data_IF_862320526832
#
_entry.id   IF_862320526832
#
_cell.length_a   1.000
_cell.length_b   1.000
_cell.length_c   1.000
_cell.angle_alpha   90.00
_cell.angle_beta   90.00
_cell.angle_gamma   90.00
#
_symmetry.space_group_name_H-M   'P 1'
#
loop_
_entity.id
_entity.type
_entity.pdbx_description
1 polymer ?
#
# COMPACT_ATOMS: atom_id res chain seq x y z
N UNK A 1 3.83 4.05 13.33
CA UNK A 1 3.55 3.02 14.07
C UNK A 1 4.56 2.20 13.34
N UNK A 2 5.07 1.19 14.03
CA UNK A 2 6.22 0.10 13.54
C UNK A 2 5.80 -1.05 14.16
N UNK A 3 5.56 -2.60 13.30
CA UNK A 3 4.75 -3.20 14.02
C UNK A 3 6.45 -4.09 13.95
N UNK A 4 6.80 -4.56 14.53
CA UNK A 4 7.97 -5.27 15.01
C UNK A 4 7.75 -6.50 15.43
N UNK A 5 7.49 -7.49 14.44
CA UNK A 5 6.93 -9.20 14.79
C UNK A 5 8.07 -9.74 15.17
N UNK A 6 8.73 -10.24 16.38
CA UNK A 6 9.79 -10.81 16.72
C UNK A 6 10.05 -12.09 16.51
N UNK A 7 9.12 -12.83 15.64
CA UNK A 7 9.54 -14.13 15.03
C UNK A 7 10.06 -13.69 13.37
N UNK A 8 10.24 -12.49 12.48
CA UNK A 8 10.50 -12.29 11.38
C UNK A 8 11.47 -11.09 11.63
N UNK A 9 12.34 -11.15 10.91
CA UNK A 9 13.29 -10.27 10.84
C UNK A 9 13.17 -8.71 10.23
N UNK A 10 11.79 -8.25 9.58
CA UNK A 10 11.63 -7.02 8.78
C UNK A 10 10.62 -6.62 9.53
N UNK A 11 11.22 -5.69 9.56
CA UNK A 11 10.20 -4.13 10.21
C UNK A 11 9.27 -3.48 8.98
N UNK A 12 7.76 -2.93 9.29
CA UNK A 12 7.23 -2.52 8.38
C UNK A 12 6.94 -0.82 9.59
N UNK A 13 6.98 0.09 8.90
CA UNK A 13 6.70 1.91 9.61
C UNK A 13 5.96 2.58 8.55
N UNK A 14 5.13 2.84 9.35
CA UNK A 14 4.33 4.44 8.90
C UNK A 14 5.22 5.57 9.57
N UNK A 15 5.72 6.72 8.78
CA UNK A 15 6.57 7.95 9.71
C UNK A 15 5.86 8.76 9.41
N UNK A 16 5.27 9.85 10.31
CA UNK A 16 4.57 11.34 9.95
C UNK A 16 5.85 12.06 10.29
N UNK A 17 5.88 13.21 10.06
CA UNK A 17 6.75 14.31 10.13
C UNK A 17 5.70 15.65 10.82
N UNK A 18 4.90 15.43 11.07
CA UNK A 18 3.98 16.27 11.16
C UNK A 18 2.65 16.26 12.25
N UNK A 19 3.11 14.88 13.02
CA UNK A 19 2.45 14.83 14.01
C UNK A 19 0.32 14.74 13.56
N UNK A 20 -0.15 14.29 12.75
CA UNK A 20 -1.07 14.08 13.38
C UNK A 20 -1.80 12.94 14.19
N UNK A 21 -2.92 12.90 14.38
CA UNK A 21 -3.70 12.03 15.75
C UNK A 21 -3.72 10.98 14.93
N UNK A 22 -2.79 9.89 15.07
CA UNK A 22 -2.84 8.66 14.15
C UNK A 22 -3.01 7.46 15.04
N UNK A 23 -3.88 7.15 14.76
CA UNK A 23 -4.28 5.63 15.65
C UNK A 23 -3.85 4.15 15.00
N UNK A 24 -3.45 2.89 16.01
CA UNK A 24 -3.40 2.21 15.24
C UNK A 24 -4.67 1.47 15.36
N UNK A 25 -4.94 0.62 14.32
CA UNK A 25 -6.08 -0.09 14.09
C UNK A 25 -5.40 -1.60 13.21
N UNK A 26 -6.45 -2.28 13.67
CA UNK A 26 -6.23 -4.00 12.99
C UNK A 26 -7.46 -4.07 12.14
N UNK A 27 -6.84 -4.03 11.35
CA UNK A 27 -7.67 -4.84 10.11
C UNK A 27 -8.67 -6.40 10.34
N UNK A 28 -9.75 -6.59 10.55
CA UNK A 28 -9.81 -7.76 10.83
C UNK A 28 -9.37 -8.83 9.51
N UNK A 29 -8.72 -10.37 10.12
CA UNK A 29 -8.41 -10.85 9.33
C UNK A 29 -6.88 -11.19 10.34
N UNK A 30 -6.12 -12.61 9.24
CA UNK A 30 -4.81 -13.10 9.56
C UNK A 30 -3.69 -12.54 9.54
N UNK A 31 -3.41 -11.20 8.43
CA UNK A 31 -2.47 -11.10 7.59
C UNK A 31 -1.39 -10.60 8.27
N UNK A 32 -0.58 -11.15 8.66
CA UNK A 32 0.99 -10.72 9.44
C UNK A 32 1.45 -9.50 8.83
N UNK A 33 1.76 -9.56 7.61
CA UNK A 33 2.72 -8.59 7.11
C UNK A 33 2.17 -7.26 7.03
N UNK A 34 1.47 -6.64 7.86
CA UNK A 34 1.09 -5.34 7.62
C UNK A 34 1.66 -4.20 8.93
N UNK A 35 0.67 -2.89 8.05
CA UNK A 35 0.18 -1.96 9.94
C UNK A 35 -0.47 -1.05 8.87
N UNK A 36 -1.32 -0.87 10.21
CA UNK A 36 -2.46 0.02 9.80
C UNK A 36 -2.69 0.93 10.82
N UNK A 37 -3.40 2.22 10.30
CA UNK A 37 -3.34 3.24 11.25
C UNK A 37 -5.52 3.74 10.55
N UNK A 38 -5.44 4.63 11.19
CA UNK A 38 -6.08 5.60 11.03
C UNK A 38 -5.78 7.04 11.09
N UNK A 39 -5.97 7.69 10.09
CA UNK A 39 -5.80 9.75 10.70
C UNK A 39 -7.41 10.19 10.89
N UNK A 40 -7.62 10.62 11.68
CA UNK A 40 -8.88 11.84 11.34
C UNK A 40 -8.50 12.98 10.72
N UNK A 41 -9.51 13.52 9.73
CA UNK A 41 -8.91 14.49 9.33
C UNK A 41 -10.06 15.91 9.26
N UNK A 42 -9.21 17.11 9.04
CA UNK A 42 -9.85 18.37 9.60
C UNK A 42 -11.46 18.65 8.86
N UNK A 43 -11.55 17.76 7.80
CA UNK A 43 -12.45 17.93 7.10
C UNK A 43 -13.82 16.89 7.33
N UNK A 44 -14.00 16.35 8.91
CA UNK A 44 -14.53 15.41 9.32
C UNK A 44 -14.65 13.73 8.54
N UNK A 45 -13.58 13.61 7.80
CA UNK A 45 -13.63 12.20 7.33
C UNK A 45 -12.64 11.29 7.97
N UNK A 46 -12.41 10.03 7.66
CA UNK A 46 -11.36 9.44 8.37
C UNK A 46 -10.39 9.25 7.32
N UNK A 47 -9.30 8.92 7.04
CA UNK A 47 -8.31 8.27 6.12
C UNK A 47 -8.02 6.79 7.28
N UNK A 48 -7.79 5.58 6.34
CA UNK A 48 -7.84 4.75 6.68
C UNK A 48 -6.23 4.22 5.53
N UNK A 49 -5.17 4.08 6.40
CA UNK A 49 -4.10 3.69 5.22
C UNK A 49 -3.09 2.52 6.05
N UNK A 50 -2.77 1.48 5.16
CA UNK A 50 -1.85 0.37 5.27
C UNK A 50 -0.98 0.03 4.46
N UNK A 51 0.29 -0.55 5.27
CA UNK A 51 1.44 -0.78 4.84
C UNK A 51 1.71 -1.92 4.30
N UNK A 52 1.76 -2.82 3.15
CA UNK A 52 1.67 -4.60 3.15
C UNK A 52 3.15 -4.55 2.93
N UNK A 53 3.65 -5.49 3.38
CA UNK A 53 5.01 -6.09 2.83
C UNK A 53 5.37 -7.14 2.72
N UNK A 54 5.69 -7.71 1.97
CA UNK A 54 6.25 -9.24 2.02
C UNK A 54 7.10 -9.95 2.63
N UNK A 55 6.93 -10.72 3.32
CA UNK A 55 7.12 -12.28 3.77
C UNK A 55 8.15 -13.30 2.64
N UNK A 56 9.47 -13.46 2.58
CA UNK A 56 9.61 -14.48 1.68
C UNK A 56 8.76 -16.01 1.09
N UNK A 57 8.61 -16.35 2.36
CA UNK A 57 7.96 -17.28 3.22
C UNK A 57 6.42 -17.37 3.00
N UNK A 58 5.67 -16.41 2.58
CA UNK A 58 4.15 -16.50 2.78
C UNK A 58 3.64 -17.53 2.06
N UNK A 59 2.41 -18.22 3.69
CA UNK A 59 2.45 -19.45 2.44
C UNK A 59 0.88 -19.12 1.66
N UNK A 60 0.54 -19.90 1.21
CA UNK A 60 -0.93 -19.90 -0.21
C UNK A 60 -2.15 -19.19 1.02
N UNK A 61 -2.00 -19.98 2.67
CA UNK A 61 -3.07 -19.23 3.35
C UNK A 61 -2.80 -17.98 3.85
N UNK A 62 -1.71 -17.51 3.79
CA UNK A 62 -1.37 -15.96 4.28
C UNK A 62 -1.44 -14.96 2.39
N UNK A 63 -1.65 -15.19 1.55
CA UNK A 63 -1.83 -14.60 0.49
C UNK A 63 -3.63 -14.64 0.52
N UNK A 64 -4.04 -15.52 1.12
CA UNK A 64 -5.80 -15.16 1.09
C UNK A 64 -5.73 -14.31 1.84
N UNK A 65 -5.23 -14.47 2.84
CA UNK A 65 -5.26 -13.53 4.42
C UNK A 65 -5.48 -11.96 3.90
N UNK A 66 -4.64 -11.88 2.90
CA UNK A 66 -3.97 -10.54 2.24
C UNK A 66 -5.33 -9.88 1.38
N UNK A 67 -5.97 -10.94 0.97
CA UNK A 67 -6.81 -10.85 -0.07
C UNK A 67 -8.26 -10.44 0.83
N UNK A 68 -8.39 -11.32 1.72
CA UNK A 68 -9.45 -10.62 2.90
C UNK A 68 -9.50 -9.17 3.49
N UNK A 69 -8.64 -9.40 4.00
CA UNK A 69 -7.86 -7.76 4.74
C UNK A 69 -8.16 -6.62 3.93
N UNK A 70 -7.90 -7.27 2.53
CA UNK A 70 -7.71 -5.79 1.23
C UNK A 70 -9.37 -5.92 0.98
N UNK A 71 -9.91 -6.34 1.49
CA UNK A 71 -11.69 -6.28 1.16
C UNK A 71 -12.21 -5.63 1.99
N UNK A 72 -11.51 -6.83 3.47
CA UNK A 72 -12.58 -5.76 4.83
C UNK A 72 -11.78 -4.29 4.75
N UNK A 73 -11.12 -3.90 4.50
CA UNK A 73 -10.25 -2.22 4.18
C UNK A 73 -11.50 -2.02 3.54
N UNK A 74 -11.51 -1.82 2.07
CA UNK A 74 -12.18 -1.73 1.33
C UNK A 74 -13.53 -1.36 1.58
N UNK A 75 -14.17 -2.47 2.22
CA UNK A 75 -16.00 -2.35 2.95
C UNK A 75 -15.73 -1.28 3.98
N UNK A 76 -14.99 -1.26 5.19
CA UNK A 76 -14.81 -0.63 6.50
C UNK A 76 -15.91 0.82 5.91
N UNK A 77 -16.81 0.57 6.62
CA UNK A 77 -17.65 1.96 6.86
C UNK A 77 -17.54 3.33 7.30
N UNK A 78 -16.23 3.01 8.51
CA UNK A 78 -16.14 4.28 9.27
C UNK A 78 -15.03 5.11 8.29
N UNK A 79 -14.17 4.28 7.48
CA UNK A 79 -13.66 5.31 6.93
C UNK A 79 -14.29 5.68 4.74
N UNK A 80 -13.51 7.07 5.14
CA UNK A 80 -14.24 8.05 3.78
C UNK A 80 -12.62 8.17 2.62
N UNK A 81 -11.85 7.78 3.32
CA UNK A 81 -10.49 7.95 2.20
C UNK A 81 -9.70 6.58 2.71
N UNK A 82 -9.19 5.65 1.97
CA UNK A 82 -8.27 4.70 1.71
C UNK A 82 -7.31 4.49 0.82
N UNK A 83 -5.82 3.87 1.49
CA UNK A 83 -4.59 4.30 1.21
C UNK A 83 -4.36 2.94 1.51
N UNK A 84 -3.64 2.07 0.89
CA UNK A 84 -2.89 0.92 0.90
C UNK A 84 -1.66 0.71 0.10
N UNK A 85 -0.76 0.63 0.96
CA UNK A 85 0.79 1.06 0.05
C UNK A 85 1.20 -0.46 0.31
N UNK A 86 2.82 -0.70 -0.15
CA UNK A 86 4.03 -1.19 -0.06
C UNK A 86 4.10 -1.89 -0.89
N UNK A 87 4.93 -3.24 -0.44
CA UNK A 87 5.69 -3.96 -1.34
C UNK A 87 4.98 -5.71 -1.70
N UNK A 88 4.48 -5.47 -3.24
CA UNK A 88 3.69 -6.53 -3.00
C UNK A 88 3.99 -7.86 -4.33
N UNK A 89 5.75 -7.71 -3.85
CA UNK A 89 6.72 -8.86 -4.42
C UNK A 89 6.07 -10.36 -4.32
N UNK A 90 4.67 -11.07 -4.08
CA UNK A 90 3.91 -12.14 -4.38
C UNK A 90 3.75 -12.28 -5.68
N UNK A 91 3.11 -10.86 -6.88
CA UNK A 91 2.28 -10.84 -8.24
C UNK A 91 3.13 -10.14 -9.47
N UNK A 92 4.92 -10.87 -9.11
CA UNK A 92 5.53 -10.36 -10.09
C UNK A 92 4.96 -10.76 -11.61
N UNK A 93 4.07 -11.89 -11.90
CA UNK A 93 3.56 -11.56 -13.00
C UNK A 93 2.21 -10.79 -13.91
N UNK A 94 2.11 -10.20 -13.06
CA UNK A 94 0.80 -8.77 -13.12
C UNK A 94 1.39 -8.19 -13.81
N UNK A 95 0.72 -7.87 -15.13
CA UNK A 95 0.93 -6.57 -16.31
C UNK A 95 -0.36 -5.87 -15.29
N UNK A 96 -0.23 -4.39 -14.57
CA UNK A 96 -0.47 -3.19 -14.13
C UNK A 96 -1.05 -2.85 -15.53
N UNK A 97 -0.51 -2.57 -16.38
CA UNK A 97 -1.14 -1.80 -17.66
C UNK A 97 -2.14 -2.48 -18.21
N UNK A 98 -2.13 -4.15 -18.32
CA UNK A 98 -3.27 -5.02 -19.37
C UNK A 98 -4.35 -4.96 -18.17
N UNK A 99 -3.60 -5.28 -16.50
CA UNK A 99 -4.74 -5.43 -15.43
C UNK A 99 -4.77 -7.39 -15.59
N UNK A 100 -3.66 -8.13 -16.31
CA UNK A 100 -3.82 -9.31 -16.27
C UNK A 100 -2.69 -10.46 -15.92
N UNK A 101 -2.46 -10.82 -15.52
CA UNK A 101 -1.59 -12.00 -15.02
C UNK A 101 -1.61 -13.24 -16.07
N UNK A 102 -0.45 -13.38 -16.31
CA UNK A 102 -0.13 -14.85 -17.34
C UNK A 102 0.76 -15.93 -16.67
N UNK A 103 -0.55 -16.87 -16.27
CA UNK A 103 0.06 -18.27 -16.13
C UNK A 103 0.34 -18.29 -14.77
N UNK A 104 -0.20 -17.48 -14.17
CA UNK A 104 -0.22 -17.18 -12.01
C UNK A 104 -1.93 -16.68 -11.80
N UNK A 105 -2.58 -17.88 -11.64
CA UNK A 105 -4.10 -17.72 -11.03
C UNK A 105 -4.19 -17.03 -10.33
N UNK A 106 -3.24 -16.88 -9.16
CA UNK A 106 -3.37 -16.40 -7.55
C UNK A 106 -3.08 -14.75 -8.06
N UNK A 107 -2.58 -14.11 -8.69
CA UNK A 107 -2.53 -13.04 -9.12
C UNK A 107 -3.94 -12.48 -10.30
N UNK A 108 -4.29 -13.42 -10.93
CA UNK A 108 -5.32 -13.33 -11.41
C UNK A 108 -6.74 -13.02 -10.42
N UNK A 109 -6.39 -13.89 -9.01
CA UNK A 109 -7.69 -13.38 -8.34
C UNK A 109 -7.46 -12.51 -7.73
N UNK A 110 -5.82 -12.16 -7.31
CA UNK A 110 -5.49 -10.62 -6.77
C UNK A 110 -6.29 -9.75 -7.56
N UNK A 111 -5.76 -9.52 -8.82
CA UNK A 111 -6.16 -8.46 -9.39
C UNK A 111 -8.01 -8.56 -9.21
N UNK A 112 -8.83 -9.21 -9.53
CA UNK A 112 -10.22 -9.70 -9.35
C UNK A 112 -10.58 -9.04 -8.06
N UNK A 113 -9.68 -8.87 -6.99
CA UNK A 113 -10.19 -9.06 -5.74
C UNK A 113 -10.09 -6.95 -6.07
N UNK A 114 -9.01 -6.65 -6.47
CA UNK A 114 -8.60 -5.27 -6.28
C UNK A 114 -9.81 -4.63 -7.23
N UNK A 115 -10.39 -5.57 -8.24
CA UNK A 115 -11.47 -5.04 -9.39
C UNK A 115 -13.21 -4.73 -8.00
N UNK A 116 -13.35 -5.69 -7.66
CA UNK A 116 -14.51 -5.86 -7.20
C UNK A 116 -14.20 -5.17 -5.62
N UNK A 117 -13.32 -4.91 -4.93
CA UNK A 117 -13.21 -3.53 -4.08
C UNK A 117 -13.20 -2.02 -4.34
N UNK A 118 -13.29 -1.85 -6.31
CA UNK A 118 -13.28 -0.98 -6.68
C UNK A 118 -12.26 0.19 -6.77
N UNK A 119 -10.86 -0.47 -6.23
CA UNK A 119 -9.53 0.03 -6.17
C UNK A 119 -8.81 0.38 -6.91
N UNK A 120 -8.51 1.78 -7.00
CA UNK A 120 -7.58 1.81 -8.68
C UNK A 120 -5.85 1.75 -7.85
N UNK A 121 -5.05 1.13 -8.60
CA UNK A 121 -3.69 1.23 -8.87
C UNK A 121 -3.17 2.39 -9.56
N UNK A 122 -2.36 2.86 -8.78
CA UNK A 122 -1.69 4.00 -9.01
C UNK A 122 0.12 4.24 -9.61
N UNK A 123 0.69 2.79 -9.33
CA UNK A 123 2.27 3.15 -9.87
C UNK A 123 2.12 2.34 -11.30
N UNK A 124 2.92 3.22 -12.44
CA UNK A 124 2.55 2.99 -13.70
C UNK A 124 4.20 2.52 -14.36
N UNK A 125 5.72 2.67 -13.50
CA UNK A 125 6.38 2.29 -13.82
C UNK A 125 7.49 1.49 -12.74
N UNK A 126 8.71 0.78 -13.38
CA UNK A 126 8.69 -0.41 -12.99
C UNK A 126 9.48 0.42 -11.28
N UNK A 127 9.38 -0.67 -10.41
CA UNK A 127 9.88 0.03 -8.99
C UNK A 127 10.79 -0.89 -8.30
N UNK A 128 11.22 -2.16 -9.08
CA UNK A 128 12.56 -2.72 -8.77
C UNK A 128 13.12 -3.54 -9.98
N UNK A 129 14.25 -3.11 -9.72
CA UNK A 129 15.47 -3.38 -10.74
C UNK A 129 16.65 -4.08 -10.25
N UNK A 130 16.62 -5.34 -10.43
CA UNK A 130 17.98 -6.19 -9.90
C UNK A 130 18.89 -6.44 -11.06
N UNK A 131 20.36 -6.32 -11.05
CA UNK A 131 21.19 -6.99 -11.70
C UNK A 131 20.47 -8.14 -12.15
N UNK A 132 20.44 -8.82 -13.12
CA UNK A 132 19.59 -10.04 -14.09
C UNK A 132 18.80 -10.61 -14.01
N UNK A 133 17.39 -9.49 -13.45
CA UNK A 133 16.17 -9.61 -13.41
C UNK A 133 15.25 -9.08 -14.33
N UNK A 134 14.00 -9.06 -14.84
CA UNK A 134 13.56 -7.84 -15.64
C UNK A 134 12.69 -6.90 -14.39
N UNK A 135 12.53 -5.62 -15.15
CA UNK A 135 12.27 -5.15 -13.97
C UNK A 135 10.58 -5.08 -13.71
N UNK A 136 10.14 -4.48 -13.18
CA UNK A 136 8.57 -4.73 -12.34
C UNK A 136 8.16 -4.21 -11.65
N UNK A 137 6.77 -3.71 -11.45
CA UNK A 137 5.81 -3.20 -10.61
C UNK A 137 5.44 -3.24 -9.31
N UNK A 138 6.41 -3.32 -8.36
CA UNK A 138 6.17 -4.70 -7.42
C UNK A 138 5.96 -3.26 -5.68
N UNK A 139 6.30 -2.52 -5.98
CA UNK A 139 5.46 -1.27 -5.05
C UNK A 139 4.03 -0.81 -5.41
N UNK A 140 3.44 -0.83 -5.20
CA UNK A 140 1.56 -0.46 -5.25
C UNK A 140 1.22 0.64 -4.07
N UNK A 141 0.23 1.30 -5.18
CA UNK A 141 -0.42 2.09 -4.31
C UNK A 141 -1.67 2.29 -4.92
N UNK A 142 -2.65 1.68 -3.98
CA UNK A 142 -4.38 1.85 -4.14
C UNK A 142 -4.89 2.57 -3.10
N UNK A 143 -6.23 3.08 -3.95
CA UNK A 143 -6.84 4.07 -3.27
C UNK A 143 -8.08 3.59 -4.15
N UNK A 144 -9.46 4.25 -2.83
CA UNK A 144 -10.60 4.51 -3.16
C UNK A 144 -11.40 4.79 -4.25
N UNK A 145 -10.59 6.29 -4.52
CA UNK A 145 -10.59 7.28 -5.93
C UNK A 145 -9.14 7.53 -6.58
N UNK A 146 -9.88 7.91 -7.78
CA UNK A 146 -8.35 7.55 -8.94
C UNK A 146 -7.51 8.78 -8.34
N UNK A 147 -8.25 10.28 -7.80
CA UNK A 147 -7.75 11.83 -8.13
C UNK A 147 -7.10 11.79 -6.50
N UNK A 148 -6.93 10.55 -5.37
CA UNK A 148 -6.34 10.62 -4.82
C UNK A 148 -4.95 11.03 -4.55
N UNK A 149 -4.26 10.53 -5.40
CA UNK A 149 -2.79 10.22 -5.52
C UNK A 149 -2.38 11.52 -6.66
N UNK A 150 -1.79 12.20 -6.45
CA UNK A 150 -0.86 12.96 -7.64
C UNK A 150 0.87 12.97 -7.06
N UNK A 151 0.94 13.27 -8.15
CA UNK A 151 2.92 13.71 -8.49
C UNK A 151 3.69 12.97 -8.29
N UNK A 152 3.33 11.33 -8.06
CA UNK A 152 4.61 10.00 -7.93
C UNK A 152 5.36 10.79 -8.89
N UNK A 153 6.45 10.40 -7.62
CA UNK A 153 8.17 10.83 -8.21
C UNK A 153 8.45 9.38 -7.57
N UNK A 154 9.69 8.98 -9.00
CA UNK A 154 9.55 7.70 -8.60
C UNK A 154 11.60 8.24 -8.16
N UNK A 155 11.87 7.86 -6.92
CA UNK A 155 13.22 8.18 -6.57
C UNK A 155 14.11 6.87 -6.65
N UNK A 156 16.06 7.81 -6.39
CA UNK A 156 16.61 6.31 -6.43
C UNK A 156 16.57 5.62 -5.00
N UNK A 157 16.66 4.66 -5.47
CA UNK A 157 16.97 3.64 -3.80
C UNK A 157 17.56 3.79 -2.59
N UNK A 158 17.27 3.93 -1.59
CA UNK A 158 17.50 3.81 -0.26
C UNK A 158 19.04 3.22 0.10
N UNK A 159 19.90 3.34 -0.22
CA UNK A 159 21.18 2.52 0.38
C UNK A 159 21.32 1.59 -1.14
N UNK A 160 21.24 0.12 -0.31
CA UNK A 160 21.68 -1.03 -1.22
C UNK A 160 20.45 -1.81 -1.80
N UNK A 161 18.95 -1.07 -1.63
CA UNK A 161 17.91 -1.33 -2.03
C UNK A 161 18.04 -1.80 -3.61
N UNK A 162 17.05 -2.30 -4.11
CA UNK A 162 16.76 -2.83 -5.13
C UNK A 162 15.10 -2.75 -5.23
N UNK A 163 14.73 -1.97 -4.69
CA UNK A 163 13.62 -0.75 -4.76
C UNK A 163 13.92 0.39 -5.07
N UNK A 164 13.32 0.99 -5.68
CA UNK A 164 12.64 2.52 -5.96
C UNK A 164 12.34 3.42 -4.83
N UNK A 165 12.52 4.40 -3.99
CA UNK A 165 11.33 4.88 -3.30
C UNK A 165 10.52 6.22 -4.14
N UNK A 166 9.34 6.16 -3.58
CA UNK A 166 8.53 6.65 -3.97
C UNK A 166 7.74 7.76 -3.72
N UNK A 167 7.37 9.02 -4.04
CA UNK A 167 7.14 10.11 -3.37
C UNK A 167 5.94 11.01 -3.69
N UNK A 168 4.58 10.75 -3.31
CA UNK A 168 3.76 11.62 -3.89
C UNK A 168 2.83 12.17 -2.88
N UNK A 169 1.98 12.48 -3.16
CA UNK A 169 0.83 13.61 -2.66
C UNK A 169 -0.51 13.26 -2.34
N UNK A 170 -1.52 12.57 -1.20
CA UNK A 170 -2.34 11.71 -1.01
C UNK A 170 -3.30 13.29 -0.46
N UNK A 171 -4.12 13.45 -1.65
CA UNK A 171 -5.12 13.75 -1.46
C UNK A 171 -6.39 13.71 -0.54
N UNK A 172 -7.10 14.23 0.39
CA UNK A 172 -8.06 14.02 0.98
C UNK A 172 -9.05 15.46 1.15
N UNK A 173 -10.24 15.07 0.70
CA UNK A 173 -11.34 16.28 0.51
C UNK A 173 -11.96 16.33 2.37
N UNK A 174 -12.74 17.66 1.72
CA UNK A 174 -13.49 17.91 3.12
C UNK A 174 -14.88 17.33 2.84
N UNK A 175 -15.50 16.68 3.88
CA UNK A 175 -16.99 15.82 3.82
C UNK A 175 -18.13 16.90 4.09
N UNK A 176 -17.88 17.81 4.57
CA UNK A 176 -18.71 19.70 5.05
C UNK A 176 -18.88 20.39 3.52
N UNK A 177 -17.72 19.86 2.75
CA UNK A 177 -18.04 20.78 1.11
C UNK A 177 -17.53 19.89 -0.16
N UNK A 178 -17.89 18.91 -0.60
CA UNK A 178 -17.66 18.30 -1.65
C UNK A 178 -16.85 19.24 -2.66
N UNK A 179 -15.37 19.74 -2.21
CA UNK A 179 -15.17 20.29 -2.84
C UNK A 179 -13.17 19.69 -2.25
N UNK A 180 -12.49 19.42 -3.02
CA UNK A 180 -11.27 18.61 -3.20
C UNK A 180 -10.80 20.04 -2.00
N UNK A 181 -10.08 19.71 -0.92
CA UNK A 181 -9.52 21.35 -0.32
C UNK A 181 -7.86 20.72 -0.82
N UNK A 182 -7.18 21.73 -0.88
CA UNK A 182 -5.44 21.21 -0.96
C UNK A 182 -5.01 21.25 -0.05
N UNK A 183 -5.45 20.92 1.47
CA UNK A 183 -5.11 19.95 2.43
C UNK A 183 -4.74 18.87 2.50
N UNK A 184 -4.02 18.65 1.03
CA UNK A 184 -3.51 17.00 1.24
C UNK A 184 -2.40 16.96 2.48
N UNK A 185 -2.63 15.19 3.06
CA UNK A 185 -1.70 14.94 3.44
C UNK A 185 -0.60 14.76 2.42
N UNK A 186 0.40 15.47 2.90
CA UNK A 186 2.18 14.66 1.91
C UNK A 186 2.01 13.63 2.65
N UNK A 187 1.82 12.25 1.81
CA UNK A 187 2.84 11.58 2.69
C UNK A 187 3.59 10.73 1.87
N UNK A 188 4.75 10.69 2.44
CA UNK A 188 6.02 9.80 2.04
C UNK A 188 6.34 8.14 2.28
N UNK A 189 5.87 7.54 1.10
CA UNK A 189 6.05 5.80 1.67
C UNK A 189 6.71 5.18 1.15
N UNK A 190 7.89 5.04 1.54
CA UNK A 190 9.15 4.05 1.14
C UNK A 190 8.88 2.97 2.10
N UNK A 191 8.84 1.41 1.51
CA UNK A 191 8.94 0.49 1.81
C UNK A 191 10.78 0.66 2.47
N UNK A 192 11.24 0.88 3.27
CA UNK A 192 12.49 1.09 4.00
C UNK A 192 12.60 -1.32 4.07
N UNK A 193 13.48 -1.67 3.41
CA UNK A 193 13.84 -2.74 4.02
C UNK A 193 15.51 -2.64 5.20
N UNK A 194 14.91 -2.65 5.84
CA UNK A 194 16.41 -3.22 6.75
C UNK A 194 16.92 -4.33 7.14
N UNK A 195 17.59 -4.68 6.08
CA UNK A 195 18.21 -5.78 6.56
C UNK A 195 19.20 -5.67 7.69
N UNK A 196 18.86 -6.23 8.36
CA UNK A 196 19.33 -6.58 9.88
C UNK A 196 20.85 -7.69 9.46
N UNK A 197 21.58 -7.09 9.85
CA UNK A 197 22.88 -8.12 9.42
C UNK A 197 22.88 -9.10 10.45
#
# INVERSE_FOLDING_TARGET
MINDNAQHTRGIAIYDRNEPVAEEVQITGDFIDCVWCKIKLSGGGTLLTGCVNKSPSSSEENLTNLKNMIVAAAQGKDFTHLLIMGDFLYYPNINWTTWSSSGDKDGEKFIEVIRDCYLHQRVDKNTRARIGCEPSVLDLIFTNEVEMVEGITYCDPLGHSDHCALDFTFLCYNLRRKIPTRDGISIKATTIRYQMN
#
